data_IF_147893859344
#
_entry.id   IF_147893859344
#
_cell.length_a   1.000
_cell.length_b   1.000
_cell.length_c   1.000
_cell.angle_alpha   90.00
_cell.angle_beta   90.00
_cell.angle_gamma   90.00
#
_symmetry.space_group_name_H-M   'P 1'
#
loop_
_entity.id
_entity.type
_entity.pdbx_description
1 polymer ?
#
# COMPACT_ATOMS: atom_id res chain seq x y z
N UNK A 1 2.75 5.36 17.99
CA UNK A 1 1.72 5.95 16.44
C UNK A 1 1.18 4.21 16.24
N UNK A 2 -0.08 4.38 16.11
CA UNK A 2 -0.42 3.08 15.51
C UNK A 2 -0.47 3.52 13.90
N UNK A 3 -0.35 1.83 13.54
CA UNK A 3 -0.54 1.69 11.43
C UNK A 3 -1.79 1.50 11.35
N UNK A 4 -2.25 1.39 10.29
CA UNK A 4 -3.52 0.62 9.93
C UNK A 4 -3.08 -0.88 9.48
N UNK A 5 -4.37 -1.69 10.40
CA UNK A 5 -4.05 -3.29 10.44
C UNK A 5 -5.34 -3.45 9.61
N UNK A 6 -4.92 -4.66 9.17
CA UNK A 6 -6.41 -5.42 8.55
C UNK A 6 -6.54 -5.57 6.93
N UNK A 7 -7.46 -6.25 6.90
CA UNK A 7 -8.14 -6.67 5.40
C UNK A 7 -9.61 -6.52 5.18
N UNK A 8 -9.90 -5.74 4.00
CA UNK A 8 -11.79 -5.21 4.07
C UNK A 8 -12.21 -5.42 2.46
N UNK A 9 -13.46 -6.20 2.29
CA UNK A 9 -13.76 -5.96 1.02
C UNK A 9 -14.86 -5.17 0.97
N UNK A 10 -14.72 -4.43 -0.09
CA UNK A 10 -15.38 -3.09 -0.45
C UNK A 10 -15.19 -2.82 -1.89
N UNK A 11 -17.33 -2.16 -1.70
CA UNK A 11 -17.88 -2.63 -3.14
C UNK A 11 -17.58 -0.59 -3.73
N UNK A 12 -16.73 -0.40 -5.05
CA UNK A 12 -16.72 0.50 -5.51
C UNK A 12 -18.42 0.86 -6.56
N UNK A 13 -18.79 2.27 -5.94
CA UNK A 13 -20.13 3.17 -6.55
C UNK A 13 -19.97 3.08 -8.13
N UNK A 14 -20.60 3.86 -8.72
CA UNK A 14 -21.28 3.93 -10.04
C UNK A 14 -20.19 4.87 -10.10
N UNK A 15 -19.91 5.95 -9.85
CA UNK A 15 -19.08 7.54 -9.58
C UNK A 15 -17.37 6.83 -9.40
N UNK A 16 -17.01 5.52 -8.72
CA UNK A 16 -15.66 5.05 -8.60
C UNK A 16 -15.25 4.85 -7.38
N UNK A 17 -16.23 5.51 -6.77
CA UNK A 17 -16.07 5.64 -4.91
C UNK A 17 -15.94 4.47 -4.65
N UNK A 18 -15.11 4.39 -3.13
CA UNK A 18 -15.70 3.26 -1.86
C UNK A 18 -15.45 3.78 -0.99
N UNK A 19 -15.51 3.53 0.01
CA UNK A 19 -16.05 4.14 1.45
C UNK A 19 -14.38 3.32 2.08
N UNK A 20 -13.76 4.68 2.62
CA UNK A 20 -12.76 3.69 3.70
C UNK A 20 -13.06 3.07 4.95
N UNK A 21 -13.29 1.54 5.23
CA UNK A 21 -13.28 0.96 6.22
C UNK A 21 -13.26 1.69 7.42
N UNK A 22 -13.82 1.91 8.81
CA UNK A 22 -13.23 2.58 10.00
C UNK A 22 -12.06 1.78 11.04
N UNK A 23 -11.87 0.44 10.26
CA UNK A 23 -10.61 -0.31 11.46
C UNK A 23 -9.95 0.01 10.46
N UNK A 24 -9.66 0.82 9.14
CA UNK A 24 -8.09 1.00 8.78
C UNK A 24 -8.51 2.38 8.14
N UNK A 25 -9.28 3.19 8.51
CA UNK A 25 -9.45 4.54 8.81
C UNK A 25 -8.74 4.71 10.26
N UNK A 26 -8.90 4.38 11.60
CA UNK A 26 -8.52 4.77 12.83
C UNK A 26 -7.02 4.11 12.76
N UNK A 27 -6.91 3.50 12.01
CA UNK A 27 -5.03 2.99 12.34
C UNK A 27 -4.71 4.14 11.18
N UNK A 28 -5.45 5.11 10.01
CA UNK A 28 -4.54 6.19 9.57
C UNK A 28 -4.17 7.41 10.58
N UNK A 29 -5.27 7.42 11.62
CA UNK A 29 -5.24 8.56 12.63
C UNK A 29 -4.61 9.48 11.99
N UNK A 30 -5.22 10.57 11.28
CA UNK A 30 -4.58 11.54 10.49
C UNK A 30 -5.54 12.92 10.29
N UNK A 31 -5.68 14.05 10.86
CA UNK A 31 -6.63 15.06 10.68
C UNK A 31 -6.43 15.66 8.62
N UNK A 32 -5.32 15.37 8.43
CA UNK A 32 -5.27 15.79 6.72
C UNK A 32 -6.19 14.36 5.99
N UNK A 33 -6.94 15.10 5.64
CA UNK A 33 -8.07 14.15 4.54
C UNK A 33 -7.37 13.91 3.46
N UNK A 34 -6.19 14.19 3.14
CA UNK A 34 -5.44 14.03 1.48
C UNK A 34 -4.58 12.82 1.71
N UNK A 35 -5.20 11.80 0.77
CA UNK A 35 -4.47 10.63 0.42
C UNK A 35 -4.05 10.63 -0.95
N UNK A 36 -2.74 9.90 -1.19
CA UNK A 36 -2.08 9.56 -2.15
C UNK A 36 -2.43 8.25 -2.57
N UNK A 37 -2.66 7.96 -4.05
CA UNK A 37 -2.77 6.55 -4.81
C UNK A 37 -1.32 6.85 -5.56
N UNK A 38 -1.05 5.66 -5.89
CA UNK A 38 0.08 4.92 -7.17
C UNK A 38 -0.18 3.49 -7.07
N UNK A 39 0.27 3.33 -8.69
CA UNK A 39 0.21 2.23 -8.67
C UNK A 39 1.64 1.37 -8.05
N UNK A 40 1.15 0.41 -7.86
CA UNK A 40 2.13 -0.87 -6.87
C UNK A 40 3.37 -1.13 -8.40
N UNK A 41 4.88 -1.13 -8.09
CA UNK A 41 5.43 -1.68 -8.89
C UNK A 41 5.91 -3.08 -8.63
N UNK A 42 5.49 -3.38 -7.40
CA UNK A 42 5.79 -4.92 -7.05
C UNK A 42 4.59 -6.09 -7.72
N UNK A 43 3.11 -5.42 -7.80
CA UNK A 43 2.27 -6.08 -7.80
C UNK A 43 1.09 -5.49 -8.85
N UNK A 44 -0.15 -6.42 -9.50
CA UNK A 44 -1.08 -5.41 -10.09
C UNK A 44 -1.80 -4.71 -9.25
N UNK A 45 -1.83 -4.05 -8.23
CA UNK A 45 -3.03 -3.34 -7.29
C UNK A 45 -2.08 -2.06 -7.23
N UNK A 46 -2.88 -0.78 -6.57
CA UNK A 46 -2.53 0.36 -6.01
C UNK A 46 -2.29 0.16 -4.66
N UNK A 47 -2.06 1.64 -4.88
CA UNK A 47 -1.48 1.86 -3.08
C UNK A 47 -1.85 2.66 -2.90
N UNK A 48 -2.40 3.03 -1.56
CA UNK A 48 -3.17 4.17 -0.42
C UNK A 48 -2.20 5.07 0.29
N UNK A 49 -1.78 5.88 0.00
CA UNK A 49 -0.75 6.49 1.22
C UNK A 49 -1.60 7.82 1.92
N UNK A 50 -1.47 7.63 3.19
CA UNK A 50 -1.70 9.38 3.89
C UNK A 50 -0.67 10.01 2.89
N UNK A 51 -1.04 11.26 2.83
CA UNK A 51 -0.31 12.26 1.99
C UNK A 51 1.03 12.72 2.93
N UNK A 52 1.17 12.74 4.19
CA UNK A 52 2.00 12.37 4.68
C UNK A 52 3.29 11.69 5.05
N UNK A 53 2.63 10.25 4.96
CA UNK A 53 3.07 8.91 4.76
C UNK A 53 3.83 9.47 3.36
N UNK A 54 3.56 9.99 2.05
CA UNK A 54 3.90 9.67 0.76
C UNK A 54 4.68 10.89 0.97
N UNK A 55 4.59 11.76 1.98
CA UNK A 55 6.03 12.88 1.84
C UNK A 55 7.34 12.32 2.26
N UNK A 56 7.11 11.15 2.83
CA UNK A 56 8.64 10.11 3.77
C UNK A 56 8.89 9.31 2.41
N UNK A 57 8.18 8.79 1.87
CA UNK A 57 8.47 8.09 1.17
C UNK A 57 9.08 8.84 -0.14
N UNK A 58 9.07 9.79 -0.56
CA UNK A 58 9.55 10.90 -1.87
C UNK A 58 10.73 11.16 -0.94
N UNK A 59 10.77 11.87 0.17
CA UNK A 59 12.22 11.82 0.67
C UNK A 59 13.11 10.97 0.62
N UNK A 60 12.87 9.46 0.93
CA UNK A 60 13.25 8.33 0.82
C UNK A 60 14.25 7.79 -0.59
N UNK A 61 13.41 8.39 -1.68
CA UNK A 61 13.66 8.16 -3.01
C UNK A 61 14.61 9.24 -3.68
N UNK A 62 14.30 10.38 -3.28
CA UNK A 62 15.38 11.42 -3.79
C UNK A 62 16.71 11.71 -2.83
N UNK A 63 16.30 10.75 -1.46
CA UNK A 63 17.35 10.26 -1.39
C UNK A 63 18.51 9.23 -1.38
N UNK A 64 18.09 8.45 -1.92
CA UNK A 64 18.48 6.95 -2.28
C UNK A 64 18.86 7.10 -3.92
N UNK A 65 17.85 7.93 -4.74
CA UNK A 65 18.24 7.65 -6.24
C UNK A 65 18.64 9.21 -6.71
N UNK A 66 19.71 9.23 -7.79
CA UNK A 66 20.54 10.39 -7.93
C UNK A 66 20.17 10.83 -9.34
N UNK A 67 19.60 12.24 -8.97
CA UNK A 67 18.61 12.85 -10.34
C UNK A 67 19.60 13.11 -11.37
N UNK A 68 20.94 13.11 -11.13
CA UNK A 68 21.75 13.10 -12.34
C UNK A 68 22.28 11.96 -13.31
N UNK A 69 21.72 11.03 -12.23
CA UNK A 69 21.70 9.58 -13.27
C UNK A 69 20.56 9.12 -13.98
N UNK A 70 20.38 9.01 -15.21
CA UNK A 70 19.35 8.66 -16.13
C UNK A 70 18.31 7.65 -15.70
N UNK A 71 19.14 6.51 -15.30
CA UNK A 71 18.04 5.00 -14.94
C UNK A 71 17.46 5.56 -13.17
N UNK A 72 18.02 6.23 -12.79
CA UNK A 72 17.60 6.70 -11.37
C UNK A 72 16.31 7.47 -11.61
N UNK A 73 16.79 8.68 -12.31
CA UNK A 73 15.40 9.47 -13.27
C UNK A 73 14.09 8.88 -13.81
N UNK A 74 14.18 7.74 -14.36
CA UNK A 74 13.34 6.76 -14.71
C UNK A 74 12.21 6.30 -14.21
N UNK A 75 13.45 5.56 -13.12
CA UNK A 75 12.55 4.82 -11.70
C UNK A 75 11.89 5.98 -11.33
N UNK A 76 12.48 7.22 -10.83
CA UNK A 76 11.82 8.25 -10.06
C UNK A 76 10.50 8.82 -10.51
N UNK A 77 10.63 8.85 -11.99
CA UNK A 77 9.35 8.92 -12.97
C UNK A 77 8.32 8.29 -12.52
N UNK A 78 8.33 6.99 -12.88
CA UNK A 78 7.48 5.76 -12.88
C UNK A 78 6.71 5.89 -11.54
N UNK A 79 7.78 5.77 -10.09
CA UNK A 79 7.66 5.74 -8.31
C UNK A 79 6.92 7.14 -8.11
N UNK A 80 6.96 7.96 -8.92
CA UNK A 80 5.95 9.34 -8.71
C UNK A 80 5.16 9.73 -9.22
N UNK A 81 4.30 8.87 -10.27
CA UNK A 81 3.03 8.73 -11.14
C UNK A 81 1.92 8.18 -9.98
N UNK A 82 1.60 9.42 -9.20
CA UNK A 82 0.52 9.62 -7.98
C UNK A 82 -0.87 10.47 -8.40
N UNK A 83 -1.63 9.88 -7.29
CA UNK A 83 -2.61 11.04 -7.60
C UNK A 83 -3.04 11.65 -6.14
N UNK A 84 -3.24 13.00 -5.96
CA UNK A 84 -3.44 13.36 -4.64
C UNK A 84 -5.14 13.24 -4.68
N UNK A 85 -5.81 12.17 -4.22
CA UNK A 85 -7.03 12.43 -3.84
C UNK A 85 -7.63 13.05 -2.06
N UNK A 86 -8.71 13.34 -1.79
CA UNK A 86 -9.19 14.03 -0.59
C UNK A 86 -10.70 12.66 -0.17
N UNK A 87 -10.42 12.59 0.95
CA UNK A 87 -11.83 11.86 1.79
C UNK A 87 -12.67 12.53 1.72
N UNK A 88 -13.94 12.07 1.63
CA UNK A 88 -15.28 13.28 1.13
C UNK A 88 -15.93 13.07 2.88
N UNK A 89 -16.94 13.87 2.83
CA UNK A 89 -17.69 14.12 4.17
C UNK A 89 -18.06 12.79 4.61
N UNK A 90 -18.36 11.66 3.63
CA UNK A 90 -19.03 10.63 3.77
C UNK A 90 -17.78 9.61 4.25
N UNK A 91 -16.94 9.74 4.37
CA UNK A 91 -15.80 8.72 4.32
C UNK A 91 -15.46 7.92 3.28
N UNK A 92 -15.41 8.77 1.81
CA UNK A 92 -15.52 8.06 0.35
C UNK A 92 -13.97 8.58 -0.11
N UNK A 93 -13.45 7.94 -0.84
CA UNK A 93 -11.90 8.01 -2.13
C UNK A 93 -12.21 7.70 -3.14
N UNK A 94 -12.69 9.01 -3.95
CA UNK A 94 -12.48 8.71 -5.42
C UNK A 94 -11.15 8.14 -6.07
N UNK A 95 -11.35 6.83 -6.67
CA UNK A 95 -10.63 6.29 -7.50
C UNK A 95 -10.20 7.09 -8.85
N UNK A 96 -8.88 7.61 -8.77
CA UNK A 96 -8.75 8.82 -10.34
C UNK A 96 -8.95 7.01 -11.77
N UNK A 97 -9.47 7.88 -12.44
CA UNK A 97 -9.90 7.16 -13.58
C UNK A 97 -8.55 6.43 -14.25
N UNK A 98 -7.90 7.48 -14.63
CA UNK A 98 -6.49 6.68 -14.78
C UNK A 98 -6.13 5.66 -14.56
N UNK A 99 -6.15 5.68 -13.21
CA UNK A 99 -5.63 4.48 -11.98
C UNK A 99 -6.95 3.34 -12.00
N UNK A 100 -7.93 3.10 -12.33
CA UNK A 100 -9.08 2.32 -12.88
C UNK A 100 -8.68 1.09 -13.43
N UNK A 101 -7.69 1.09 -14.27
CA UNK A 101 -7.20 0.02 -15.34
C UNK A 101 -6.58 -1.28 -14.43
N UNK A 102 -5.97 -0.71 -13.21
CA UNK A 102 -5.55 -1.90 -12.74
C UNK A 102 -6.61 -2.21 -11.89
N UNK A 103 -7.59 -2.22 -11.93
CA UNK A 103 -8.71 -2.35 -11.60
C UNK A 103 -10.06 -3.88 -12.23
N UNK A 104 -9.25 -3.80 -13.46
CA UNK A 104 -10.20 -3.85 -14.18
C UNK A 104 -11.53 -3.99 -14.59
N UNK A 105 -12.11 -2.48 -13.80
CA UNK A 105 -13.51 -2.41 -14.09
C UNK A 105 -14.25 -2.88 -12.65
N UNK A 106 -13.73 -4.00 -11.90
CA UNK A 106 -14.57 -4.33 -11.03
C UNK A 106 -15.18 -3.42 -9.65
N UNK A 107 -16.74 -3.91 -9.64
CA UNK A 107 -16.97 -3.41 -8.54
C UNK A 107 -16.79 -3.36 -6.99
N UNK A 108 -16.06 -4.60 -7.08
CA UNK A 108 -15.89 -4.98 -5.75
C UNK A 108 -14.27 -5.10 -6.03
N UNK A 109 -13.72 -4.68 -4.42
CA UNK A 109 -12.04 -4.60 -4.24
C UNK A 109 -11.40 -5.33 -2.96
N UNK A 110 -10.66 -5.67 -2.59
CA UNK A 110 -9.79 -5.97 -1.82
C UNK A 110 -9.22 -4.57 -1.21
N UNK A 111 -9.20 -4.40 0.25
CA UNK A 111 -8.09 -3.29 0.94
C UNK A 111 -7.45 -3.88 1.75
N UNK A 112 -6.02 -4.08 2.26
CA UNK A 112 -4.89 -4.90 2.85
C UNK A 112 -4.16 -3.70 2.99
N UNK A 113 -3.86 -3.56 4.09
CA UNK A 113 -2.35 -3.38 4.92
C UNK A 113 -1.60 -3.39 4.76
N UNK A 114 -0.16 -2.98 4.45
CA UNK A 114 1.20 -3.66 4.85
C UNK A 114 1.50 -2.75 5.79
N UNK A 115 0.77 -2.06 6.81
CA UNK A 115 1.73 -1.27 7.73
C UNK A 115 1.56 0.35 7.04
N UNK A 116 2.84 0.67 6.29
CA UNK A 116 3.28 2.20 5.37
C UNK A 116 2.03 2.64 4.39
N UNK A 117 1.22 1.32 4.06
CA UNK A 117 0.31 1.78 2.77
C UNK A 117 -0.16 0.70 2.96
N UNK A 118 -1.72 0.88 2.22
CA UNK A 118 -2.91 0.00 1.84
C UNK A 118 -2.88 -0.39 0.67
N UNK A 119 -2.80 -1.49 0.52
CA UNK A 119 -3.28 -1.98 -1.18
C UNK A 119 -4.90 -2.28 -1.65
N UNK A 120 -5.01 -1.94 -2.88
CA UNK A 120 -6.17 -1.88 -3.53
C UNK A 120 -6.11 -2.50 -4.56
N UNK A 121 -6.80 -3.98 -4.11
CA UNK A 121 -7.07 -5.35 -5.40
C UNK A 121 -8.39 -5.05 -5.69
N UNK A 122 -8.20 -5.23 -6.96
CA UNK A 122 -9.26 -5.96 -7.69
C UNK A 122 -9.52 -7.68 -7.06
N UNK A 123 -11.17 -7.45 -6.79
CA UNK A 123 -11.13 -8.79 -5.72
C UNK A 123 -10.44 -10.10 -6.39
N UNK A 124 -11.10 -10.08 -7.91
CA UNK A 124 -10.64 -11.31 -8.41
C UNK A 124 -9.46 -11.85 -8.69
N UNK A 125 -8.70 -10.51 -8.86
CA UNK A 125 -7.17 -10.73 -9.09
C UNK A 125 -6.61 -10.94 -7.93
N UNK A 126 -7.08 -10.19 -6.68
CA UNK A 126 -6.31 -10.96 -5.52
C UNK A 126 -6.63 -12.42 -5.15
N UNK A 127 -7.70 -13.15 -5.73
CA UNK A 127 -8.17 -14.38 -4.74
C UNK A 127 -7.12 -15.23 -6.11
N UNK A 128 -6.88 -14.81 -6.89
CA UNK A 128 -5.97 -15.65 -7.67
C UNK A 128 -4.77 -15.56 -7.79
N UNK A 129 -4.29 -14.63 -6.76
CA UNK A 129 -2.64 -14.68 -6.28
C UNK A 129 -2.83 -14.77 -4.96
N UNK A 130 -3.73 -14.92 -3.93
CA UNK A 130 -3.32 -15.30 -2.51
C UNK A 130 -3.44 -16.93 -2.63
N UNK A 131 -4.47 -17.44 -4.04
CA UNK A 131 -3.81 -19.08 -4.30
C UNK A 131 -2.83 -19.38 -4.52
N UNK A 132 -1.56 -18.71 -4.54
CA UNK A 132 -0.44 -19.08 -5.05
C UNK A 132 0.59 -19.17 -4.07
N UNK A 133 -0.09 -20.25 -2.68
CA UNK A 133 1.13 -20.47 -1.70
C UNK A 133 1.81 -21.52 -1.86
N UNK A 134 2.55 -21.71 -2.96
CA UNK A 134 3.75 -22.77 -3.07
C UNK A 134 4.80 -22.19 -2.45
N UNK A 135 5.57 -22.59 -1.73
CA UNK A 135 6.76 -22.30 -1.18
C UNK A 135 6.54 -21.44 -0.29
N UNK A 136 5.67 -20.93 0.36
CA UNK A 136 5.52 -19.55 1.15
C UNK A 136 6.71 -19.46 2.25
N UNK A 137 6.09 -20.36 3.02
CA UNK A 137 6.64 -20.67 4.42
C UNK A 137 8.39 -20.90 4.60
N UNK A 138 8.59 -21.74 3.53
CA UNK A 138 10.22 -21.68 3.60
C UNK A 138 10.96 -20.30 2.79
N UNK A 139 10.33 -19.12 2.05
CA UNK A 139 10.47 -18.09 1.76
C UNK A 139 10.75 -17.35 2.79
N UNK A 140 9.90 -17.23 3.52
CA UNK A 140 9.52 -16.59 4.86
C UNK A 140 10.92 -17.04 5.84
N UNK A 141 10.88 -17.97 6.14
CA UNK A 141 12.04 -18.50 7.04
C UNK A 141 13.23 -18.14 6.39
N UNK A 142 13.13 -18.36 4.69
CA UNK A 142 14.68 -17.90 4.17
C UNK A 142 15.16 -16.41 4.38
N UNK A 143 13.96 -15.77 4.24
CA UNK A 143 14.43 -14.16 4.57
C UNK A 143 14.62 -13.37 6.05
N UNK A 144 13.74 -14.09 6.98
CA UNK A 144 12.93 -13.89 8.40
C UNK A 144 13.75 -14.37 9.48
N UNK A 145 14.36 -15.53 8.84
CA UNK A 145 14.40 -16.42 10.13
C UNK A 145 15.59 -16.24 10.70
N UNK A 146 16.74 -16.04 10.23
CA UNK A 146 17.90 -15.73 10.46
C UNK A 146 17.58 -14.11 11.58
N UNK A 147 16.90 -13.38 10.95
CA UNK A 147 16.91 -12.05 11.59
C UNK A 147 16.43 -11.93 12.95
N UNK A 148 15.11 -13.01 13.07
CA UNK A 148 14.73 -13.42 14.30
C UNK A 148 15.00 -14.21 15.18
N UNK A 149 16.40 -14.81 14.99
CA UNK A 149 17.28 -15.58 15.77
C UNK A 149 17.95 -14.71 16.29
N UNK A 150 18.51 -14.10 15.80
CA UNK A 150 19.19 -12.60 16.37
C UNK A 150 18.91 -11.71 17.15
N UNK A 151 17.71 -11.27 16.88
CA UNK A 151 16.60 -10.18 17.74
C UNK A 151 16.56 -11.07 19.09
N UNK A 152 16.48 -12.92 18.95
CA UNK A 152 15.80 -13.40 19.95
C UNK A 152 17.31 -13.40 21.06
N UNK A 153 18.08 -13.61 20.38
CA UNK A 153 19.47 -13.58 21.04
C UNK A 153 20.08 -12.64 21.73
N UNK A 154 19.39 -11.48 21.20
CA UNK A 154 19.88 -10.20 22.20
C UNK A 154 18.84 -10.02 22.94
N UNK A 155 17.81 -10.54 23.37
CA UNK A 155 17.03 -10.15 24.00
C UNK A 155 17.52 -10.96 25.56
N UNK A 156 17.91 -12.37 25.42
CA UNK A 156 18.79 -13.12 26.29
C UNK A 156 19.86 -12.59 27.34
N UNK A 157 20.77 -11.74 26.58
CA UNK A 157 21.63 -11.43 26.94
C UNK A 157 21.61 -10.22 28.16
N UNK A 158 20.44 -9.83 28.21
CA UNK A 158 20.32 -8.80 28.96
C UNK A 158 19.62 -9.04 30.59
N UNK A 159 19.84 -10.66 30.69
CA UNK A 159 19.53 -11.02 31.83
C UNK A 159 20.58 -11.53 32.86
#
# INVERSE_FOLDING_TARGET
MSLPLGIERCKVDTNGRFKLPVALKKGLATEDSRFVIRRSINAPCLELWTHAGFEQEVEFLNQELNRYNREDVKMLRKLMRCNVVELDTNDRILIPAEQKECLKSSKEIVLQSLGKFIEIWDYDTYTEIDNDATDYAEKVDQRLGSLRREAGSSDRSDT
#
